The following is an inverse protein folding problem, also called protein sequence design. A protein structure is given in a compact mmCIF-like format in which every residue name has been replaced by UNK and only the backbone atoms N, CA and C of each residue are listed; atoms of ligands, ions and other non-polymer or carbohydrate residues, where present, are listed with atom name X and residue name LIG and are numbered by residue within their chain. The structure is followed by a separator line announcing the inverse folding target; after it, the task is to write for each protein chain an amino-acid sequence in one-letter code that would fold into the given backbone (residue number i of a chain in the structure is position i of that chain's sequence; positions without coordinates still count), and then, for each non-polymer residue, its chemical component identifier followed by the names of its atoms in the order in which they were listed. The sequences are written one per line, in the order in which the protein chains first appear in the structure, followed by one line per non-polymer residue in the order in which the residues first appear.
data_IF_740255575791
#
_entry.id   IF_740255575791
#
_cell.length_a   1.000
_cell.length_b   1.000
_cell.length_c   1.000
_cell.angle_alpha   90.00
_cell.angle_beta   90.00
_cell.angle_gamma   90.00
#
_symmetry.space_group_name_H-M   'P 1'
#
loop_
_entity.id
_entity.type
_entity.pdbx_description
1 polymer ?
#
# COMPACT_ATOMS: atom_id res chain seq x y z
N UNK A 1 -4.43 -39.17 -41.00
CA UNK A 1 -4.88 -37.31 -41.11
C UNK A 1 -5.70 -37.30 -39.83
N UNK A 2 -5.22 -37.07 -38.51
CA UNK A 2 -5.96 -36.23 -37.47
C UNK A 2 -5.90 -34.57 -37.59
N UNK A 3 -7.37 -34.79 -37.03
CA UNK A 3 -7.83 -33.11 -36.96
C UNK A 3 -7.38 -32.88 -35.35
N UNK A 4 -7.04 -31.95 -35.53
CA UNK A 4 -7.11 -31.01 -34.75
C UNK A 4 -8.24 -30.40 -33.80
N UNK A 5 -8.53 -30.35 -32.36
CA UNK A 5 -7.99 -29.21 -31.38
C UNK A 5 -8.57 -28.27 -31.67
N UNK A 6 -8.86 -27.84 -30.14
CA UNK A 6 -10.08 -26.36 -30.34
C UNK A 6 -10.62 -26.36 -28.80
N UNK A 7 -10.15 -26.35 -27.82
CA UNK A 7 -11.37 -25.74 -26.60
C UNK A 7 -11.43 -24.11 -25.98
N UNK A 8 -12.42 -23.83 -25.84
CA UNK A 8 -11.93 -22.46 -25.85
C UNK A 8 -11.75 -22.16 -24.52
N UNK A 9 -10.42 -21.39 -24.31
CA UNK A 9 -9.82 -20.68 -23.19
C UNK A 9 -10.66 -19.75 -22.49
N UNK A 10 -10.63 -20.20 -20.89
CA UNK A 10 -11.24 -19.06 -20.04
C UNK A 10 -10.06 -17.61 -19.97
N UNK A 11 -11.17 -16.47 -20.29
CA UNK A 11 -10.35 -15.51 -20.35
C UNK A 11 -10.41 -15.51 -18.87
N UNK A 12 -9.05 -14.87 -18.13
CA UNK A 12 -8.59 -14.65 -17.09
C UNK A 12 -8.56 -13.06 -17.75
N UNK A 13 -9.19 -11.81 -17.09
CA UNK A 13 -9.42 -10.61 -16.57
C UNK A 13 -7.55 -9.92 -16.53
N UNK A 14 -7.05 -9.86 -17.44
CA UNK A 14 -5.60 -8.89 -17.53
C UNK A 14 -6.09 -7.29 -17.40
N UNK A 15 -6.12 -6.97 -16.59
CA UNK A 15 -6.54 -5.11 -16.35
C UNK A 15 -4.93 -4.81 -16.53
N UNK A 16 -5.09 -3.95 -17.50
CA UNK A 16 -3.56 -3.18 -18.28
C UNK A 16 -3.13 -2.05 -17.21
N UNK A 17 -1.98 -1.77 -16.93
CA UNK A 17 -1.65 -0.84 -15.79
C UNK A 17 -1.29 0.96 -16.68
N UNK A 18 -2.07 0.79 -17.63
CA UNK A 18 -2.51 2.17 -18.34
C UNK A 18 -3.17 3.17 -17.73
N UNK A 19 -4.38 2.20 -16.86
CA UNK A 19 -5.53 2.98 -16.56
C UNK A 19 -5.50 3.59 -15.37
N UNK A 20 -4.61 3.75 -14.51
CA UNK A 20 -4.02 4.20 -13.15
C UNK A 20 -3.17 5.34 -12.84
N UNK A 21 -3.04 6.60 -13.87
CA UNK A 21 -2.39 7.66 -14.65
C UNK A 21 -3.40 8.81 -14.04
N UNK A 22 -4.62 8.72 -14.48
CA UNK A 22 -5.33 9.90 -14.50
C UNK A 22 -6.02 10.65 -13.44
N UNK A 23 -5.41 9.92 -12.04
CA UNK A 23 -6.34 10.76 -10.71
C UNK A 23 -5.12 11.49 -9.51
N UNK A 24 -4.59 12.47 -10.91
CA UNK A 24 -4.03 13.74 -9.64
C UNK A 24 -4.01 15.01 -10.30
N UNK A 25 -5.36 15.43 -9.50
CA UNK A 25 -5.78 16.77 -9.16
C UNK A 25 -6.35 17.09 -8.46
N UNK A 26 -5.64 18.18 -7.47
CA UNK A 26 -6.40 18.82 -6.20
C UNK A 26 -6.55 18.10 -5.00
N UNK A 27 -6.23 18.56 -3.37
CA UNK A 27 -5.79 20.15 -3.49
C UNK A 27 -5.71 20.14 -2.17
N UNK A 28 -5.29 21.90 -1.88
CA UNK A 28 -4.27 21.85 -0.85
C UNK A 28 -5.50 22.62 0.43
N UNK A 29 -5.36 21.73 1.93
CA UNK A 29 -5.34 22.77 2.88
C UNK A 29 -6.89 22.43 3.41
N UNK A 30 -7.05 21.45 4.14
CA UNK A 30 -8.62 21.16 4.82
C UNK A 30 -8.45 20.40 6.36
N UNK A 31 -9.20 20.89 7.51
CA UNK A 31 -9.28 20.51 8.46
C UNK A 31 -9.26 18.73 8.50
N UNK A 32 -8.84 17.87 9.57
CA UNK A 32 -8.59 16.51 9.65
C UNK A 32 -10.01 16.03 9.24
N UNK A 33 -10.51 16.18 8.15
CA UNK A 33 -12.08 15.22 7.91
C UNK A 33 -11.83 13.66 7.67
N UNK A 34 -12.65 13.15 8.52
CA UNK A 34 -12.94 11.73 8.55
C UNK A 34 -12.47 11.20 7.03
N UNK A 35 -11.42 10.50 6.88
CA UNK A 35 -11.29 9.39 5.70
C UNK A 35 -11.84 8.71 5.04
N UNK A 36 -12.01 9.28 3.35
CA UNK A 36 -12.75 8.89 2.73
C UNK A 36 -13.11 7.48 2.15
N UNK A 37 -13.58 6.46 1.56
CA UNK A 37 -13.74 5.69 1.10
C UNK A 37 -12.37 5.15 0.23
N UNK A 38 -12.25 5.93 -0.49
CA UNK A 38 -11.18 6.38 -1.68
C UNK A 38 -9.74 6.12 -0.74
N UNK A 39 -9.36 6.72 0.65
CA UNK A 39 -8.25 6.75 0.92
C UNK A 39 -7.90 5.16 1.80
N UNK A 40 -9.06 4.81 2.36
CA UNK A 40 -8.84 3.26 3.05
C UNK A 40 -8.53 2.70 1.45
N UNK A 41 -8.73 2.80 0.57
CA UNK A 41 -8.98 1.82 -0.68
C UNK A 41 -7.18 1.87 -1.05
N UNK A 42 -6.74 2.84 -0.87
CA UNK A 42 -4.99 3.48 -1.38
C UNK A 42 -4.69 3.14 -0.46
N UNK A 43 -5.00 3.00 1.38
CA UNK A 43 -3.95 2.43 1.94
C UNK A 43 -4.06 0.65 2.38
N UNK A 44 -5.48 0.13 1.59
CA UNK A 44 -5.15 -1.40 1.37
C UNK A 44 -4.41 -1.82 -0.31
N UNK A 45 -4.60 -0.63 -1.04
CA UNK A 45 -3.33 -0.94 -2.41
C UNK A 45 -2.00 -1.20 -1.54
N UNK A 46 -1.40 -0.37 -1.25
CA UNK A 46 -0.19 -0.20 -0.36
C UNK A 46 -0.27 -1.47 0.83
N UNK A 47 -0.99 -1.92 1.49
CA UNK A 47 -0.50 -2.85 1.94
C UNK A 47 -0.59 -4.08 1.07
N UNK A 48 -1.48 -4.39 0.22
CA UNK A 48 -1.25 -5.43 -0.49
C UNK A 48 0.15 -5.45 -1.55
N UNK A 49 0.42 -4.38 -2.26
CA UNK A 49 1.96 -4.54 -2.94
C UNK A 49 2.90 -4.68 -2.01
N UNK A 50 2.83 -4.86 -0.19
CA UNK A 50 3.60 -4.87 0.76
C UNK A 50 3.62 -6.16 0.74
N UNK A 51 2.37 -7.13 0.88
CA UNK A 51 2.62 -8.31 0.96
C UNK A 51 2.93 -9.11 -0.21
N UNK A 52 2.78 -8.61 -1.25
CA UNK A 52 3.01 -9.64 -2.73
C UNK A 52 4.65 -9.53 -2.69
N UNK A 53 5.67 -8.09 -2.25
CA UNK A 53 6.96 -7.88 -2.23
C UNK A 53 7.40 -8.80 -1.19
N UNK A 54 6.74 -8.85 -0.36
CA UNK A 54 7.23 -9.60 0.71
C UNK A 54 6.94 -11.45 0.43
N UNK A 55 5.81 -11.55 -0.54
CA UNK A 55 5.93 -13.40 -1.09
C UNK A 55 6.90 -13.41 -2.03
N UNK A 56 7.30 -12.36 -3.12
CA UNK A 56 8.56 -12.62 -3.64
C UNK A 56 9.42 -12.88 -3.89
N UNK A 57 10.40 -11.60 -2.54
CA UNK A 57 11.53 -11.65 -1.93
C UNK A 57 11.55 -12.91 -1.07
N UNK A 58 10.76 -14.18 -1.23
CA UNK A 58 10.45 -15.04 0.16
C UNK A 58 10.67 -16.10 -0.70
N UNK A 59 10.63 -16.24 -2.14
CA UNK A 59 10.73 -17.43 -3.25
C UNK A 59 12.11 -17.57 -3.41
N UNK A 60 13.15 -18.17 -3.44
CA UNK A 60 14.46 -17.96 -3.61
C UNK A 60 14.58 -18.42 -5.38
N UNK A 61 13.50 -19.17 -6.23
CA UNK A 61 13.96 -19.24 -7.32
C UNK A 61 13.57 -17.77 -8.56
N UNK A 62 12.81 -16.57 -8.53
CA UNK A 62 12.79 -15.93 -9.22
C UNK A 62 13.31 -14.67 -8.77
N UNK A 63 14.58 -14.32 -10.12
CA UNK A 63 15.59 -13.15 -9.61
C UNK A 63 14.61 -12.30 -10.23
N UNK A 64 14.31 -11.16 -9.48
CA UNK A 64 13.67 -10.10 -9.61
C UNK A 64 14.58 -9.37 -10.45
N UNK A 65 14.18 -8.72 -11.84
CA UNK A 65 14.93 -7.90 -12.82
C UNK A 65 14.82 -6.63 -12.44
N UNK A 66 16.24 -6.11 -12.47
CA UNK A 66 16.47 -4.55 -11.73
C UNK A 66 15.04 -3.38 -12.53
N UNK A 67 14.95 -3.45 -13.18
CA UNK A 67 13.75 -2.95 -13.84
C UNK A 67 12.39 -2.96 -13.46
N UNK A 68 12.42 -4.30 -13.64
CA UNK A 68 10.62 -4.66 -12.31
C UNK A 68 11.22 -4.56 -10.90
N UNK A 69 12.45 -4.14 -10.21
CA UNK A 69 12.34 -3.98 -8.59
C UNK A 69 12.08 -1.93 -8.91
N UNK A 70 12.97 -1.32 -9.97
CA UNK A 70 12.74 0.06 -10.02
C UNK A 70 11.28 0.73 -10.18
N UNK A 71 10.22 -0.33 -10.78
CA UNK A 71 9.09 -0.21 -11.52
C UNK A 71 8.64 0.16 -9.96
N UNK A 72 8.49 -0.95 -9.53
CA UNK A 72 7.93 -1.44 -7.94
C UNK A 72 8.27 -0.25 -6.83
N UNK A 73 9.36 0.28 -6.71
CA UNK A 73 9.55 1.46 -5.86
C UNK A 73 9.11 2.13 -6.23
N UNK A 74 9.34 2.98 -7.75
CA UNK A 74 8.35 4.01 -7.69
C UNK A 74 7.29 3.89 -7.89
N UNK A 75 6.17 3.03 -7.85
CA UNK A 75 4.76 2.42 -7.61
C UNK A 75 4.70 2.69 -6.29
N UNK A 76 5.05 1.81 -5.74
CA UNK A 76 5.11 1.91 -3.79
C UNK A 76 5.39 3.16 -3.27
N UNK A 77 6.72 3.84 -3.63
CA UNK A 77 6.92 5.41 -2.86
C UNK A 77 5.50 6.47 -3.38
N UNK A 78 5.05 6.06 -5.16
CA UNK A 78 4.00 6.92 -5.18
C UNK A 78 3.01 7.20 -4.47
N UNK A 79 2.60 5.51 -4.10
CA UNK A 79 1.17 5.51 -3.23
C UNK A 79 1.02 5.71 -1.59
N UNK A 80 2.90 5.73 -1.72
CA UNK A 80 3.54 6.36 0.22
C UNK A 80 2.84 7.75 -0.02
N UNK A 81 3.64 8.47 -1.02
CA UNK A 81 3.64 9.74 -0.95
C UNK A 81 1.86 10.60 -1.03
N UNK A 82 1.34 9.41 -1.93
CA UNK A 82 0.02 9.99 -2.28
C UNK A 82 -1.00 9.77 -0.83
N UNK A 83 -0.51 8.67 0.20
CA UNK A 83 -1.34 8.62 1.49
C UNK A 83 -2.20 10.08 1.93
N UNK A 84 -3.40 9.70 2.85
CA UNK A 84 -4.32 10.53 3.43
C UNK A 84 -3.53 10.25 4.81
N UNK A 85 -2.74 12.20 5.07
CA UNK A 85 -2.14 11.95 5.84
C UNK A 85 -2.97 12.10 7.09
N UNK A 86 -3.97 12.38 7.27
CA UNK A 86 -5.14 11.85 8.40
C UNK A 86 -5.29 10.81 9.49
N UNK A 87 -4.26 9.84 8.24
CA UNK A 87 -4.56 8.50 8.99
C UNK A 87 -3.66 8.43 9.81
N UNK A 88 -2.02 9.34 9.55
CA UNK A 88 -0.82 9.05 10.20
C UNK A 88 -0.95 9.97 11.22
N UNK A 89 -1.37 9.80 12.45
CA UNK A 89 -1.89 10.87 13.80
C UNK A 89 -0.73 10.89 14.46
N UNK A 90 0.20 9.81 14.34
CA UNK A 90 1.69 9.09 15.17
C UNK A 90 2.96 10.02 14.13
N UNK A 91 3.94 11.11 14.20
CA UNK A 91 4.39 11.38 13.50
C UNK A 91 5.67 10.29 12.88
N UNK A 92 5.81 9.60 14.42
CA UNK A 92 6.80 8.80 14.24
C UNK A 92 6.77 7.28 13.58
N UNK A 93 5.65 6.94 13.94
CA UNK A 93 4.74 5.94 12.70
C UNK A 93 5.16 6.33 11.28
N UNK A 94 4.57 7.19 11.10
CA UNK A 94 4.48 8.00 9.45
C UNK A 94 6.25 7.66 8.98
N UNK A 95 7.17 8.23 9.78
CA UNK A 95 8.32 8.14 9.28
C UNK A 95 9.09 6.94 9.47
N UNK A 96 8.42 6.08 10.82
CA UNK A 96 8.93 4.50 10.56
C UNK A 96 8.59 3.98 9.33
N UNK A 97 7.45 4.06 9.11
CA UNK A 97 7.16 3.32 7.51
C UNK A 97 7.64 3.67 6.56
N UNK A 98 7.79 4.97 6.41
CA UNK A 98 9.13 5.65 5.38
C UNK A 98 10.51 4.89 5.30
N UNK A 99 10.89 5.06 6.17
CA UNK A 99 12.34 4.32 6.42
C UNK A 99 12.08 3.14 6.23
N UNK A 100 11.23 2.24 6.78
CA UNK A 100 11.28 0.77 6.67
C UNK A 100 10.86 0.35 5.00
N UNK A 101 10.09 1.41 4.62
CA UNK A 101 9.98 0.92 2.31
C UNK A 101 11.44 1.70 2.04
N UNK A 102 12.10 2.28 2.38
CA UNK A 102 13.29 2.90 1.82
C UNK A 102 14.36 1.58 2.09
N UNK A 103 14.77 1.19 3.18
CA UNK A 103 15.65 -0.29 3.94
C UNK A 103 15.05 -0.85 3.02
N UNK A 104 14.05 -1.55 2.68
CA UNK A 104 13.00 -2.64 1.83
C UNK A 104 13.55 -2.78 0.85
N UNK A 105 13.73 -1.58 -0.27
CA UNK A 105 14.13 -1.78 -1.67
C UNK A 105 15.61 -1.43 -1.25
N UNK A 106 16.27 -0.59 -0.75
CA UNK A 106 17.87 -0.76 -0.51
C UNK A 106 18.52 -2.24 0.23
N UNK A 107 17.88 -3.47 0.78
CA UNK A 107 17.94 -4.53 1.18
C UNK A 107 17.99 -5.51 -0.70
N UNK A 108 16.95 -5.23 -1.07
CA UNK A 108 16.23 -5.86 -2.50
C UNK A 108 17.42 -5.32 -3.51
N UNK A 109 17.98 -4.16 -3.87
CA UNK A 109 19.15 -3.68 -4.82
C UNK A 109 20.37 -4.47 -4.24
N UNK A 110 20.75 -4.63 -2.90
CA UNK A 110 21.86 -5.32 -2.37
C UNK A 110 22.10 -7.13 -2.38
N UNK A 111 20.99 -7.16 -3.25
CA UNK A 111 21.16 -8.73 -3.44
C UNK A 111 20.65 -9.60 -1.59
N UNK A 112 19.98 -9.13 -0.78
CA UNK A 112 19.47 -9.24 0.65
C UNK A 112 17.89 -9.08 0.88
N UNK A 113 17.42 -10.60 0.01
CA UNK A 113 15.89 -10.58 -0.01
C UNK A 113 15.01 -11.20 1.04
N UNK A 114 15.84 -11.46 1.74
CA UNK A 114 15.62 -11.51 3.46
C UNK A 114 15.24 -10.48 4.16
N UNK A 115 16.24 -9.79 3.97
CA UNK A 115 16.13 -8.57 5.10
C UNK A 115 15.18 -7.47 4.11
N UNK A 116 15.14 -7.27 2.62
CA UNK A 116 14.59 -7.06 2.15
C UNK A 116 12.93 -7.23 2.63
N UNK A 117 12.14 -8.37 2.66
CA UNK A 117 11.06 -9.21 3.06
C UNK A 117 10.51 -9.05 4.72
N UNK A 118 11.89 -8.65 5.24
CA UNK A 118 11.39 -8.38 7.05
C UNK A 118 11.41 -6.91 6.90
N UNK A 119 11.75 -5.73 6.10
CA UNK A 119 11.46 -4.10 5.66
C UNK A 119 9.87 -4.44 5.69
N UNK A 120 9.64 -4.86 4.58
CA UNK A 120 7.98 -4.64 4.13
C UNK A 120 7.83 -5.12 5.10
N UNK A 121 7.38 -6.46 5.88
CA UNK A 121 6.96 -7.15 7.03
C UNK A 121 6.71 -5.93 7.84
N UNK A 122 7.72 -5.14 7.88
CA UNK A 122 7.60 -4.36 9.58
C UNK A 122 6.69 -2.90 9.10
N UNK A 123 6.83 -2.62 7.81
CA UNK A 123 6.07 -1.38 7.58
C UNK A 123 4.70 -1.69 7.12
N UNK A 124 4.22 -3.01 6.41
CA UNK A 124 3.01 -3.65 6.72
C UNK A 124 2.39 -3.51 7.73
N UNK A 125 3.35 -4.02 9.11
CA UNK A 125 2.46 -3.95 10.21
C UNK A 125 2.53 -2.79 11.26
N UNK A 126 3.74 -1.56 10.75
CA UNK A 126 3.33 -0.18 11.17
C UNK A 126 2.18 0.90 10.45
N UNK A 127 1.77 -0.12 9.09
CA UNK A 127 0.09 0.70 8.64
C UNK A 127 -0.79 -0.36 9.12
N UNK A 128 -1.02 -1.10 9.62
CA UNK A 128 -1.98 -1.91 10.98
C UNK A 128 -2.39 -1.10 11.55
N UNK A 129 -1.27 -0.93 12.62
CA UNK A 129 -1.18 0.10 13.84
C UNK A 129 -2.08 1.12 13.22
N UNK A 130 -1.31 2.18 11.82
CA UNK A 130 -1.55 3.75 12.24
C UNK A 130 -3.52 3.64 11.92
N UNK A 131 -4.09 2.44 11.30
CA UNK A 131 -5.10 2.38 10.34
C UNK A 131 -5.99 1.85 11.96
N UNK A 132 -5.48 1.16 12.19
CA UNK A 132 -6.14 0.76 14.20
C UNK A 132 -6.22 1.57 14.97
N UNK A 133 -5.58 2.66 14.81
CA UNK A 133 -5.30 3.97 15.87
C UNK A 133 -6.45 5.16 14.79
N UNK A 134 -6.28 5.24 13.55
CA UNK A 134 -7.09 6.29 13.14
C UNK A 134 -8.41 6.06 13.24
N UNK A 135 -9.11 4.14 13.14
CA UNK A 135 -10.12 4.25 13.30
C UNK A 135 -10.61 4.26 14.88
N UNK A 136 -9.62 4.01 16.13
CA UNK A 136 -9.95 4.30 17.13
C UNK A 136 -10.32 5.80 17.79
N UNK A 137 -9.59 6.40 17.02
CA UNK A 137 -9.82 8.11 17.34
C UNK A 137 -10.95 8.43 16.54
N UNK A 138 -11.39 7.74 15.71
CA UNK A 138 -12.83 8.01 14.74
C UNK A 138 -14.16 7.58 16.13
N UNK A 139 -13.75 6.42 16.66
CA UNK A 139 -14.79 6.45 17.16
C UNK A 139 -14.67 6.98 18.56
N UNK A 140 -14.18 6.91 19.19
CA UNK A 140 -13.89 7.70 19.91
C UNK A 140 -14.73 9.78 20.08
N UNK A 141 -14.05 10.14 18.68
CA UNK A 141 -14.82 11.31 18.05
C UNK A 141 -16.26 11.17 17.94
N UNK A 142 -16.67 10.12 17.40
CA UNK A 142 -18.24 10.11 16.85
C UNK A 142 -18.97 9.80 18.21
N UNK A 143 -18.19 9.10 19.66
CA UNK A 143 -18.74 9.11 20.58
C UNK A 143 -19.03 10.24 21.80
N UNK A 144 -17.86 11.04 21.49
CA UNK A 144 -17.67 12.49 22.13
C UNK A 144 -19.04 13.38 21.84
N UNK A 145 -19.24 13.29 20.71
CA UNK A 145 -19.92 14.28 19.70
C UNK A 145 -21.73 13.85 19.78
N UNK A 146 -21.57 13.11 20.13
CA UNK A 146 -23.13 12.23 20.72
C UNK A 146 -23.55 12.93 21.87
N UNK A 147 -22.82 12.26 23.07
CA UNK A 147 -22.40 12.70 24.21
C UNK A 147 -22.93 14.44 23.98
N UNK A 148 -22.70 15.49 23.26
CA UNK A 148 -22.60 16.72 23.25
C UNK A 148 -24.18 17.01 22.36
N UNK A 149 -24.79 16.70 22.46
CA UNK A 149 -26.30 16.82 21.71
C UNK A 149 -27.27 17.27 23.14
N UNK A 150 -28.05 18.31 22.27
CA UNK A 150 -28.70 19.48 22.84
C UNK A 150 -28.99 19.67 24.40
N UNK A 151 -28.83 19.99 24.69
CA UNK A 151 -30.02 20.71 26.41
C UNK A 151 -30.81 22.09 25.87
#
# INVERSE_FOLDING_TARGET
MTASDGGPARHGLHVSPARLATAVQRGKGGTPRAARGKDLRQTRVLMQALCEMRLEFCKPDEDLSAAALETRQATTMALWNSRERALFTQPDVERGIEARLEAGFRHARNGSPREAAGEFKRAYLLLCCALTHARDIARRKAQAGQSAGPM
#
